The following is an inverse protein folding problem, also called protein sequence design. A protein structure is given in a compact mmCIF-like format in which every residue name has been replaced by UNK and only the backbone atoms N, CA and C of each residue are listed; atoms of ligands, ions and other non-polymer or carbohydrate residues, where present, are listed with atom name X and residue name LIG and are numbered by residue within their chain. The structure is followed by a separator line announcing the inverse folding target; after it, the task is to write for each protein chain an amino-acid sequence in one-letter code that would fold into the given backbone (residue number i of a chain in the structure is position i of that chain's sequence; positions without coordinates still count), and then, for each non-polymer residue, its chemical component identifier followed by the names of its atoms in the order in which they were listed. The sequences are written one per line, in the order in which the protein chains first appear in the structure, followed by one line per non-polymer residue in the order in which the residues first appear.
data_IF_044339433332
#
_entry.id   IF_044339433332
#
_cell.length_a   1.000
_cell.length_b   1.000
_cell.length_c   1.000
_cell.angle_alpha   90.00
_cell.angle_beta   90.00
_cell.angle_gamma   90.00
#
_symmetry.space_group_name_H-M   'P 1'
#
loop_
_entity.id
_entity.type
_entity.pdbx_description
1 polymer ?
#
# COMPACT_ATOMS: atom_id res chain seq x y z
N UNK A 1 24.98 -25.24 -54.10
CA UNK A 1 23.48 -25.03 -53.32
C UNK A 1 23.73 -25.45 -51.80
N UNK A 2 23.00 -24.58 -50.65
CA UNK A 2 22.99 -24.00 -49.82
C UNK A 2 22.83 -23.75 -48.56
N UNK A 3 23.29 -22.85 -47.66
CA UNK A 3 22.87 -22.56 -46.48
C UNK A 3 23.08 -23.41 -44.96
N UNK A 4 23.57 -22.51 -43.99
CA UNK A 4 23.46 -21.09 -43.52
C UNK A 4 24.26 -21.31 -42.34
N UNK A 5 25.01 -20.16 -41.90
CA UNK A 5 25.26 -19.46 -40.73
C UNK A 5 24.36 -19.48 -39.49
N UNK A 6 24.86 -20.07 -38.26
CA UNK A 6 23.28 -19.58 -36.86
C UNK A 6 24.70 -18.82 -36.29
N UNK A 7 24.02 -17.73 -35.99
CA UNK A 7 24.61 -16.61 -34.93
C UNK A 7 24.60 -17.39 -33.13
N UNK A 8 25.43 -17.44 -33.04
CA UNK A 8 25.89 -17.71 -31.46
C UNK A 8 25.01 -16.32 -30.90
N UNK A 9 24.19 -16.58 -30.33
CA UNK A 9 23.14 -15.56 -29.28
C UNK A 9 24.55 -15.43 -28.48
N UNK A 10 24.91 -14.55 -27.52
CA UNK A 10 25.39 -14.36 -26.57
C UNK A 10 24.22 -14.67 -25.32
N UNK A 11 24.52 -15.39 -24.28
CA UNK A 11 23.44 -15.55 -23.59
C UNK A 11 23.29 -14.03 -22.13
N UNK A 12 22.50 -13.33 -22.01
CA UNK A 12 22.87 -12.10 -21.60
C UNK A 12 23.08 -12.49 -19.94
N UNK A 13 23.78 -11.81 -19.93
CA UNK A 13 24.61 -12.00 -18.31
C UNK A 13 23.34 -12.24 -17.01
N UNK A 14 23.95 -12.99 -15.87
CA UNK A 14 22.48 -12.72 -14.91
C UNK A 14 22.74 -11.40 -14.04
N UNK A 15 21.17 -10.94 -14.28
CA UNK A 15 21.11 -9.76 -13.26
C UNK A 15 21.28 -9.56 -12.37
N UNK A 16 22.39 -8.35 -11.45
CA UNK A 16 23.15 -8.40 -10.15
C UNK A 16 21.88 -8.72 -9.29
N UNK A 17 21.99 -9.50 -8.10
CA UNK A 17 20.76 -9.60 -6.88
C UNK A 17 20.48 -8.15 -6.72
N UNK A 18 19.19 -7.77 -7.01
CA UNK A 18 18.77 -6.91 -6.40
C UNK A 18 18.87 -6.32 -4.94
N UNK A 19 19.89 -5.63 -4.11
CA UNK A 19 19.80 -5.62 -3.16
C UNK A 19 19.21 -4.11 -2.99
N UNK A 20 17.56 -4.49 -2.48
CA UNK A 20 16.48 -3.88 -1.73
C UNK A 20 17.06 -4.36 -0.58
N UNK A 21 17.15 -3.54 0.15
CA UNK A 21 17.41 -3.56 1.78
C UNK A 21 16.29 -4.02 2.13
N UNK A 22 16.17 -5.50 2.51
CA UNK A 22 15.20 -6.22 2.91
C UNK A 22 14.69 -5.77 4.35
N UNK A 23 12.91 -5.33 4.49
CA UNK A 23 12.88 -5.21 5.80
C UNK A 23 12.21 -6.35 5.97
N UNK A 24 12.26 -6.86 7.41
CA UNK A 24 12.02 -8.02 7.55
C UNK A 24 10.50 -7.96 8.31
N UNK A 25 9.66 -9.05 7.18
CA UNK A 25 7.89 -8.83 8.05
C UNK A 25 7.78 -8.75 9.71
N UNK A 26 8.48 -9.22 10.43
CA UNK A 26 8.36 -9.13 11.73
C UNK A 26 8.63 -7.74 12.60
N UNK A 27 9.72 -6.80 11.83
CA UNK A 27 10.37 -5.47 12.04
C UNK A 27 9.07 -4.73 11.56
N UNK A 28 8.18 -4.85 10.28
CA UNK A 28 7.15 -4.54 9.90
C UNK A 28 5.84 -4.67 10.99
N UNK A 29 5.59 -5.78 11.14
CA UNK A 29 4.58 -6.44 12.25
C UNK A 29 4.85 -5.58 13.36
N UNK A 30 5.90 -5.41 14.11
CA UNK A 30 6.41 -4.76 15.50
C UNK A 30 5.94 -3.17 14.68
N UNK A 31 6.41 -2.42 13.65
CA UNK A 31 5.95 -1.09 13.82
C UNK A 31 4.27 -0.75 13.25
N UNK A 32 3.74 -1.70 12.55
CA UNK A 32 2.10 -2.03 12.79
C UNK A 32 1.56 -2.12 13.76
N UNK A 33 2.17 -2.42 14.71
CA UNK A 33 1.61 -2.83 15.86
C UNK A 33 1.59 -2.71 16.73
N UNK A 34 3.11 -1.67 17.40
CA UNK A 34 3.14 -0.64 18.51
C UNK A 34 3.26 0.54 18.70
N UNK A 35 1.48 0.99 17.67
CA UNK A 35 1.20 2.26 18.32
C UNK A 35 0.08 3.17 18.78
N UNK A 36 -0.27 2.46 19.98
CA UNK A 36 -1.69 3.02 20.83
C UNK A 36 -1.90 4.65 20.50
N UNK A 37 -1.84 5.01 19.56
CA UNK A 37 -2.72 6.51 20.73
C UNK A 37 -4.10 6.18 20.45
N UNK A 38 -4.38 6.48 21.67
CA UNK A 38 -6.24 6.27 22.04
C UNK A 38 -6.51 7.82 21.96
N UNK A 39 -7.21 7.62 20.88
CA UNK A 39 -8.38 8.65 20.87
C UNK A 39 -9.71 8.54 20.58
N UNK A 40 -10.89 7.81 21.22
CA UNK A 40 -12.07 7.52 21.22
C UNK A 40 -12.89 9.09 21.42
N UNK A 41 -13.22 9.52 20.34
CA UNK A 41 -14.06 11.10 20.53
C UNK A 41 -15.43 10.74 19.10
N UNK A 42 -16.94 10.04 20.13
CA UNK A 42 -17.84 10.12 20.18
C UNK A 42 -18.13 11.02 19.72
N UNK A 43 -19.09 11.59 18.25
CA UNK A 43 -19.85 12.43 18.62
C UNK A 43 -20.72 12.27 17.11
N UNK A 44 -22.17 12.21 16.94
CA UNK A 44 -22.66 12.32 15.45
C UNK A 44 -23.21 13.78 15.28
N UNK A 45 -22.45 14.85 14.56
CA UNK A 45 -22.12 15.95 14.22
C UNK A 45 -22.23 15.75 12.62
N UNK A 46 -23.00 16.55 11.88
CA UNK A 46 -23.56 16.98 10.51
C UNK A 46 -22.01 16.81 9.61
N UNK A 47 -22.06 16.78 8.29
CA UNK A 47 -20.66 16.37 7.29
C UNK A 47 -20.61 18.09 7.40
N UNK A 48 -19.81 18.33 7.94
CA UNK A 48 -18.77 19.69 8.05
C UNK A 48 -18.35 20.04 8.97
N UNK A 49 -17.23 18.75 8.89
CA UNK A 49 -16.20 18.73 9.85
C UNK A 49 -14.72 19.59 8.71
N UNK A 50 -14.05 20.61 9.25
CA UNK A 50 -13.33 21.11 8.43
C UNK A 50 -12.16 20.41 8.03
N UNK A 51 -12.18 18.89 8.72
CA UNK A 51 -10.84 18.18 9.12
C UNK A 51 -11.10 17.28 7.26
N UNK A 52 -12.37 17.47 6.49
CA UNK A 52 -12.34 16.77 5.66
C UNK A 52 -11.94 17.73 4.32
N UNK A 53 -11.55 18.56 4.46
CA UNK A 53 -11.00 19.96 3.52
C UNK A 53 -10.23 19.34 2.65
N UNK A 54 -9.07 17.92 2.77
CA UNK A 54 -8.54 17.52 2.08
C UNK A 54 -8.36 15.92 1.73
N UNK A 55 -8.17 15.93 0.11
CA UNK A 55 -8.15 14.19 -0.32
C UNK A 55 -7.52 13.61 0.66
N UNK A 56 -6.78 13.58 1.23
CA UNK A 56 -6.27 12.64 2.11
C UNK A 56 -6.70 12.75 3.57
N UNK A 57 -7.71 13.71 4.17
CA UNK A 57 -8.23 13.44 5.45
C UNK A 57 -9.70 13.13 4.95
N UNK A 58 -10.15 13.03 3.54
CA UNK A 58 -11.50 12.52 3.23
C UNK A 58 -11.57 11.05 3.39
N UNK A 59 -10.26 10.16 2.70
CA UNK A 59 -9.57 8.87 3.26
C UNK A 59 -9.30 8.64 4.22
N UNK A 60 -8.80 9.18 5.29
CA UNK A 60 -8.64 8.70 6.20
C UNK A 60 -9.65 8.84 7.24
N UNK A 61 -10.39 9.77 6.75
CA UNK A 61 -11.80 9.65 7.36
C UNK A 61 -12.84 8.37 6.83
N UNK A 62 -12.54 7.81 5.66
CA UNK A 62 -13.38 6.66 5.14
C UNK A 62 -12.69 5.52 5.85
N UNK A 63 -11.12 5.57 6.11
CA UNK A 63 -10.70 4.23 6.54
C UNK A 63 -11.39 4.07 8.16
N UNK A 64 -11.33 5.51 8.66
CA UNK A 64 -11.77 5.25 10.22
C UNK A 64 -12.72 4.65 10.15
N UNK A 65 -13.93 4.79 9.10
CA UNK A 65 -15.09 4.13 9.06
C UNK A 65 -15.49 2.83 8.31
N UNK A 66 -14.47 2.39 8.03
CA UNK A 66 -14.44 0.86 7.86
C UNK A 66 -13.19 -0.16 8.71
N UNK A 67 -13.26 0.81 9.72
CA UNK A 67 -12.08 0.03 10.68
C UNK A 67 -10.95 -0.68 10.39
N UNK A 68 -10.35 0.67 9.64
CA UNK A 68 -9.07 0.52 8.57
C UNK A 68 -8.09 1.37 9.56
N UNK A 69 -6.88 0.63 10.16
CA UNK A 69 -5.84 1.57 10.43
C UNK A 69 -4.83 2.02 9.83
N UNK A 70 -4.81 3.03 9.76
CA UNK A 70 -3.18 3.84 9.24
C UNK A 70 -2.63 3.99 10.34
N UNK A 71 -1.77 3.99 9.36
CA UNK A 71 -0.20 4.36 10.63
C UNK A 71 1.04 4.71 9.80
N UNK A 72 1.93 5.52 10.23
CA UNK A 72 3.10 5.79 9.89
C UNK A 72 4.03 5.06 9.87
N UNK A 73 4.81 4.58 8.90
CA UNK A 73 6.03 4.08 8.44
C UNK A 73 7.33 5.08 8.64
N UNK A 74 8.49 4.37 9.08
CA UNK A 74 9.98 5.43 9.24
C UNK A 74 10.42 5.01 7.66
N UNK A 75 10.48 6.14 6.94
CA UNK A 75 11.00 5.72 5.45
C UNK A 75 12.19 5.14 5.55
N UNK A 76 13.41 5.34 6.61
CA UNK A 76 14.55 4.62 6.52
C UNK A 76 14.55 3.03 6.65
N UNK A 77 13.44 2.47 7.17
CA UNK A 77 13.26 1.69 7.39
C UNK A 77 11.92 0.92 6.37
N UNK A 78 11.80 1.55 5.23
CA UNK A 78 10.81 1.11 3.78
C UNK A 78 11.15 1.73 2.62
N UNK A 79 12.58 1.40 2.64
CA UNK A 79 13.55 1.77 0.84
C UNK A 79 12.72 0.94 0.00
N UNK A 80 12.13 1.86 -1.29
CA UNK A 80 11.01 1.83 -2.43
C UNK A 80 9.63 1.21 -2.17
N UNK A 81 9.18 1.61 -1.02
CA UNK A 81 7.82 1.08 -0.71
C UNK A 81 7.20 2.83 -0.74
N UNK A 82 6.30 2.79 -1.07
CA UNK A 82 5.43 3.85 -0.61
C UNK A 82 4.31 3.27 0.62
N UNK A 83 3.53 2.68 1.10
CA UNK A 83 3.22 2.01 1.92
C UNK A 83 3.42 0.76 2.05
N UNK A 84 2.29 0.16 3.28
CA UNK A 84 2.11 -1.70 3.13
C UNK A 84 0.59 -1.67 3.26
N UNK A 85 0.02 -2.63 3.04
CA UNK A 85 -1.37 -3.06 3.52
C UNK A 85 -1.45 -4.18 3.98
N UNK A 86 -2.07 -4.71 5.35
CA UNK A 86 -1.64 -5.83 5.55
C UNK A 86 -3.21 -6.06 6.60
N UNK A 87 -3.21 -7.70 7.22
CA UNK A 87 -4.53 -8.11 8.00
C UNK A 87 -3.71 -8.58 8.55
N UNK A 88 -4.18 -8.66 10.15
CA UNK A 88 -3.85 -8.69 11.61
C UNK A 88 -4.89 -9.19 12.23
N UNK A 89 -4.16 -9.81 13.67
CA UNK A 89 -4.98 -9.34 14.42
C UNK A 89 -4.57 -8.51 15.71
N UNK A 90 -5.62 -7.94 16.17
CA UNK A 90 -5.44 -7.41 17.29
C UNK A 90 -4.87 -7.69 18.82
N UNK A 91 -5.45 -6.84 19.89
CA UNK A 91 -5.14 -7.81 21.14
C UNK A 91 -6.08 -8.81 21.86
N UNK A 92 -7.05 -8.58 21.29
CA UNK A 92 -8.06 -9.46 21.62
C UNK A 92 -7.82 -10.50 20.46
N UNK A 93 -7.44 -10.46 19.71
CA UNK A 93 -7.20 -11.75 18.57
C UNK A 93 -8.24 -11.54 17.35
N UNK A 94 -9.03 -9.90 17.62
CA UNK A 94 -10.20 -9.95 16.34
C UNK A 94 -8.98 -9.81 15.15
N UNK A 95 -9.61 -9.79 13.71
CA UNK A 95 -9.00 -9.20 12.81
C UNK A 95 -8.99 -8.07 12.25
N UNK A 96 -7.62 -7.47 12.36
CA UNK A 96 -7.50 -5.76 11.75
C UNK A 96 -6.91 -5.50 10.73
N UNK A 97 -7.56 -4.76 9.67
CA UNK A 97 -7.12 -4.62 8.46
C UNK A 97 -6.00 -2.89 9.05
N UNK A 98 -4.75 -2.95 8.57
CA UNK A 98 -3.96 -1.81 8.54
C UNK A 98 -3.24 -1.28 7.29
N UNK A 99 -3.32 -0.23 7.01
CA UNK A 99 -2.15 0.61 6.26
C UNK A 99 -1.32 1.29 6.64
N UNK A 100 -0.24 0.69 6.36
CA UNK A 100 1.32 1.72 6.16
C UNK A 100 1.61 2.27 5.46
N UNK A 101 1.75 3.77 5.72
CA UNK A 101 1.92 5.03 4.59
C UNK A 101 3.94 5.41 4.86
N UNK A 102 4.85 5.21 4.32
CA UNK A 102 5.78 6.14 4.81
C UNK A 102 5.59 7.85 4.81
N UNK A 103 6.73 7.98 5.86
CA UNK A 103 6.90 9.51 6.31
C UNK A 103 7.37 10.79 5.30
N UNK A 104 7.94 10.03 4.56
CA UNK A 104 8.51 11.22 3.22
C UNK A 104 7.48 11.03 1.65
N UNK A 105 6.34 10.63 1.77
CA UNK A 105 5.55 11.18 1.28
C UNK A 105 4.74 12.34 1.11
N UNK A 106 4.75 12.83 -0.12
CA UNK A 106 4.18 14.18 -0.19
C UNK A 106 2.59 13.77 0.23
N UNK A 107 1.52 14.90 0.42
CA UNK A 107 0.08 14.32 0.86
C UNK A 107 -0.55 14.05 -0.82
N UNK A 108 -0.04 14.32 -1.82
CA UNK A 108 -0.39 14.24 -3.16
C UNK A 108 -0.27 12.55 -3.32
N UNK A 109 0.69 11.71 -3.04
CA UNK A 109 1.46 10.51 -3.12
C UNK A 109 0.56 9.50 -1.99
N UNK A 110 0.57 10.27 -0.76
CA UNK A 110 0.14 10.10 0.41
C UNK A 110 -1.40 9.77 -0.13
N UNK A 111 -2.01 10.54 -0.19
CA UNK A 111 -3.31 10.50 -0.78
C UNK A 111 -3.43 9.00 -1.94
N UNK A 112 -2.75 9.25 -2.68
CA UNK A 112 -2.77 8.07 -3.57
C UNK A 112 -2.70 7.16 -3.14
N UNK A 113 -1.54 6.36 -2.36
CA UNK A 113 -1.22 5.09 -1.89
C UNK A 113 -2.63 4.92 -1.32
N UNK A 114 -2.80 5.70 0.15
CA UNK A 114 -4.16 5.29 0.67
C UNK A 114 -5.14 4.62 0.22
N UNK A 115 -5.69 5.86 -0.91
CA UNK A 115 -6.72 5.05 -2.04
C UNK A 115 -6.67 3.50 -2.30
N UNK A 116 -5.25 3.18 -2.84
CA UNK A 116 -4.92 2.08 -3.55
C UNK A 116 -4.65 1.08 -2.32
N UNK A 117 -4.45 1.77 -1.05
CA UNK A 117 -4.05 0.39 0.00
C UNK A 117 -6.03 -0.18 0.76
N UNK A 118 -6.63 1.12 0.26
CA UNK A 118 -7.83 0.93 1.07
C UNK A 118 -8.69 0.09 -0.61
N UNK A 119 -8.49 0.50 -2.07
CA UNK A 119 -8.80 -0.39 -2.57
C UNK A 119 -8.72 -1.78 -2.95
N UNK A 120 -7.17 -2.11 -2.30
CA UNK A 120 -6.73 -3.81 -2.15
C UNK A 120 -7.45 -4.33 -0.86
N UNK A 121 -7.72 -3.81 0.30
CA UNK A 121 -8.30 -4.05 1.24
C UNK A 121 -9.81 -4.58 0.90
N UNK A 122 -10.33 -3.82 0.18
CA UNK A 122 -11.94 -4.09 -0.10
C UNK A 122 -11.95 -4.63 -1.06
N UNK A 123 -11.18 -4.50 -2.09
CA UNK A 123 -11.29 -4.80 -3.76
C UNK A 123 -10.43 -6.78 -4.05
N UNK A 124 -9.28 -6.69 -2.92
CA UNK A 124 -8.95 -8.11 -3.50
C UNK A 124 -8.62 -8.64 -1.93
N UNK A 125 -9.18 -9.14 -1.36
CA UNK A 125 -8.55 -9.32 0.17
C UNK A 125 -8.08 -10.96 0.21
N UNK A 126 -8.69 -11.63 -0.89
CA UNK A 126 -8.14 -12.92 -1.75
C UNK A 126 -6.58 -12.71 -1.56
N UNK A 127 -5.84 -11.61 -2.62
CA UNK A 127 -4.43 -11.68 -2.25
C UNK A 127 -3.72 -11.37 -1.14
N UNK A 128 -4.12 -11.02 -0.11
CA UNK A 128 -3.49 -10.78 1.29
C UNK A 128 -3.85 -12.08 1.97
N UNK A 129 -4.93 -13.05 1.59
CA UNK A 129 -4.64 -14.39 2.40
C UNK A 129 -3.45 -15.01 1.54
N UNK A 130 -3.29 -15.00 0.26
CA UNK A 130 -1.82 -15.76 -0.29
C UNK A 130 -0.60 -15.06 0.17
N UNK A 131 -0.50 -14.22 1.22
CA UNK A 131 1.28 -13.26 1.39
C UNK A 131 1.64 -14.27 3.01
N UNK A 132 2.57 -14.61 2.55
CA UNK A 132 3.17 -15.43 3.91
C UNK A 132 2.43 -15.03 5.00
N UNK A 133 2.69 -13.48 5.84
CA UNK A 133 2.64 -12.91 6.16
C UNK A 133 1.49 -12.28 6.93
N UNK A 134 0.69 -12.23 5.63
CA UNK A 134 -0.71 -11.20 5.40
C UNK A 134 -0.46 -9.82 5.24
N UNK A 135 0.69 -9.23 4.87
CA UNK A 135 1.14 -8.26 4.43
C UNK A 135 1.73 -8.00 3.11
N UNK A 136 1.67 -7.09 2.16
CA UNK A 136 1.98 -6.94 0.73
C UNK A 136 2.50 -5.37 1.03
N UNK A 137 3.43 -5.40 0.10
CA UNK A 137 4.25 -4.06 -0.10
C UNK A 137 3.88 -3.28 -1.38
N UNK A 138 3.81 -1.93 -1.13
CA UNK A 138 3.07 -0.69 -2.38
C UNK A 138 4.46 -0.12 -2.52
N UNK A 139 4.80 -0.59 -4.18
CA UNK A 139 5.71 0.59 -4.39
C UNK A 139 5.81 2.12 -4.26
N UNK A 140 6.58 3.31 -4.36
CA UNK A 140 7.07 4.34 -4.41
C UNK A 140 6.41 4.95 -6.06
N UNK A 141 6.57 3.44 -6.93
CA UNK A 141 6.32 4.18 -8.54
C UNK A 141 5.15 3.59 -9.11
N UNK A 142 4.46 4.36 -9.37
CA UNK A 142 3.42 4.74 -10.12
C UNK A 142 3.35 3.92 -11.88
N UNK A 143 2.53 2.83 -11.86
CA UNK A 143 1.99 1.86 -13.05
C UNK A 143 1.31 2.73 -13.42
N UNK A 144 1.46 2.22 -14.80
CA UNK A 144 -0.38 3.32 -15.64
C UNK A 144 -1.54 2.69 -15.12
N UNK A 145 -2.35 3.71 -14.87
CA UNK A 145 -3.55 3.68 -14.29
C UNK A 145 -4.44 2.32 -15.14
N UNK A 146 -4.58 1.35 -14.43
CA UNK A 146 -5.54 0.10 -14.51
C UNK A 146 -6.78 0.67 -14.84
N UNK A 147 -7.62 0.26 -15.79
CA UNK A 147 -9.21 -0.16 -16.53
C UNK A 147 -9.55 -0.58 -15.48
N UNK A 148 -9.63 -1.69 -15.17
CA UNK A 148 -10.17 -2.30 -13.58
C UNK A 148 -9.16 -2.97 -11.83
N UNK A 149 -9.91 -3.46 -11.38
CA UNK A 149 -9.30 -4.05 -9.96
C UNK A 149 -8.85 -2.78 -9.09
N UNK A 150 -8.18 -2.84 -7.93
CA UNK A 150 -7.60 -2.11 -7.07
C UNK A 150 -7.43 -0.68 -7.72
N UNK A 151 -6.63 -1.04 -9.27
CA UNK A 151 -5.97 0.57 -9.39
C UNK A 151 -7.25 1.12 -9.59
N UNK A 152 -8.26 0.98 -10.10
CA UNK A 152 -9.33 1.59 -10.67
C UNK A 152 -10.29 2.03 -9.81
N UNK A 153 -10.13 1.15 -8.69
CA UNK A 153 -11.23 1.02 -7.45
C UNK A 153 -10.42 2.34 -6.47
N UNK A 154 -9.20 2.46 -6.45
CA UNK A 154 -8.32 3.53 -5.87
C UNK A 154 -8.47 5.24 -6.54
N UNK A 155 -8.71 4.90 -8.27
CA UNK A 155 -9.23 5.95 -8.87
C UNK A 155 -10.54 6.98 -8.62
N UNK A 156 -11.21 6.15 -8.74
CA UNK A 156 -12.83 6.22 -8.21
C UNK A 156 -12.91 7.05 -7.16
N UNK A 157 -12.29 6.50 -5.67
CA UNK A 157 -12.44 7.03 -4.30
C UNK A 157 -11.49 8.25 -4.65
N UNK A 158 -10.52 8.70 -4.96
CA UNK A 158 -9.83 9.60 -5.05
C UNK A 158 -10.77 10.70 -5.76
N UNK A 159 -11.49 10.63 -7.08
CA UNK A 159 -12.14 11.39 -7.83
C UNK A 159 -13.44 11.76 -7.26
N UNK A 160 -13.52 11.18 -6.18
CA UNK A 160 -14.80 11.16 -5.40
C UNK A 160 -14.47 12.17 -3.74
N UNK A 161 -13.25 11.98 -3.47
CA UNK A 161 -12.50 12.93 -2.41
C UNK A 161 -12.14 14.24 -3.15
N UNK A 162 -12.15 14.72 -4.34
CA UNK A 162 -11.55 15.76 -5.20
C UNK A 162 -10.54 15.98 -5.85
N UNK A 163 -9.95 14.62 -5.95
CA UNK A 163 -8.75 14.64 -6.47
C UNK A 163 -8.68 14.28 -7.58
N UNK A 164 -7.83 14.67 -8.80
CA UNK A 164 -7.16 14.16 -9.96
C UNK A 164 -5.64 13.57 -9.95
N UNK A 165 -5.53 12.20 -10.32
CA UNK A 165 -4.60 11.71 -10.23
C UNK A 165 -4.29 11.30 -11.50
N UNK A 166 -2.89 11.30 -12.13
CA UNK A 166 -1.88 10.35 -13.22
C UNK A 166 -2.22 9.03 -13.15
N UNK A 167 -2.21 8.54 -12.20
CA UNK A 167 -2.73 7.21 -12.02
C UNK A 167 -2.45 6.75 -10.46
N UNK A 168 -3.16 5.96 -10.10
CA UNK A 168 -3.54 5.27 -8.82
C UNK A 168 -3.38 3.66 -8.82
N UNK A 169 -2.54 3.41 -10.02
CA UNK A 169 -1.64 1.81 -9.52
C UNK A 169 -0.66 1.62 -9.66
N UNK A 170 -0.85 0.73 -8.47
CA UNK A 170 1.00 0.78 -7.63
C UNK A 170 1.36 -0.89 -7.93
N UNK A 171 2.41 -0.94 -7.86
CA UNK A 171 3.10 -2.55 -7.96
C UNK A 171 3.05 -3.15 -6.19
N UNK A 172 1.95 -4.76 -6.15
CA UNK A 172 1.85 -4.84 -4.75
C UNK A 172 3.22 -5.90 -4.82
N UNK A 173 3.92 -6.16 -3.94
CA UNK A 173 5.24 -6.68 -3.66
C UNK A 173 4.63 -7.77 -2.11
N UNK A 174 5.36 -8.91 -2.55
CA UNK A 174 5.50 -9.82 -1.41
C UNK A 174 6.61 -9.43 -0.41
N UNK A 175 6.93 -9.38 0.95
CA UNK A 175 7.76 -9.62 1.86
C UNK A 175 8.18 -10.47 1.97
N UNK A 176 9.53 -10.48 1.75
CA UNK A 176 9.83 -12.03 2.29
C UNK A 176 10.67 -11.66 3.72
N UNK A 177 10.39 -12.76 4.70
CA UNK A 177 11.00 -12.69 5.97
C UNK A 177 12.37 -13.18 5.87
N UNK A 178 13.66 -12.57 6.49
CA UNK A 178 14.75 -13.40 6.42
C UNK A 178 14.73 -14.18 7.68
N UNK A 179 14.84 -15.45 7.45
CA UNK A 179 14.52 -16.62 8.45
C UNK A 179 16.02 -16.38 8.84
#
# INVERSE_FOLDING_TARGET
MPLRQVQHATEPAPLPPNRTGAVAANTIWDIMGDRTDNSAGDSGAAVNDPLLTTPTARLMALAMGTDIRVVDLPADHSVGLAGLVGIGSDEDGEPRSTIGLTDDLDDDLRADVLAFGLAVLVGTPEVLAESPDGILGISKERLPQADNGPGNLAWHMLQTCGRESPSTTFRLMILQSDD
#
